data_IF_024072224383
#
_entry.id   IF_024072224383
#
_cell.length_a   1.000
_cell.length_b   1.000
_cell.length_c   1.000
_cell.angle_alpha   90.00
_cell.angle_beta   90.00
_cell.angle_gamma   90.00
#
_symmetry.space_group_name_H-M   'P 1'
#
loop_
_entity.id
_entity.type
_entity.pdbx_description
1 polymer ?
#
# COMPACT_ATOMS: atom_id res chain seq x y z
N UNK A 1 11.28 -5.77 3.77
CA UNK A 1 10.13 -5.46 2.92
C UNK A 1 9.52 -6.48 2.49
N UNK A 2 10.38 -7.64 2.12
CA UNK A 2 10.34 -8.70 1.50
C UNK A 2 9.73 -10.02 2.91
N UNK A 3 10.30 -10.12 3.64
CA UNK A 3 9.59 -10.99 5.29
C UNK A 3 8.48 -10.26 5.78
N UNK A 4 8.75 -8.59 5.85
CA UNK A 4 7.24 -7.71 6.21
C UNK A 4 5.92 -8.57 5.27
N UNK A 5 6.27 -9.03 3.81
CA UNK A 5 5.11 -9.34 3.42
C UNK A 5 4.84 -11.04 3.13
N UNK A 6 6.32 -11.55 3.36
CA UNK A 6 5.77 -13.16 3.78
C UNK A 6 5.09 -13.36 5.23
N UNK A 7 5.67 -12.21 5.83
CA UNK A 7 4.35 -12.67 7.48
C UNK A 7 3.25 -12.10 7.21
N UNK A 8 2.95 -10.99 6.35
CA UNK A 8 1.60 -10.92 6.30
C UNK A 8 1.03 -12.23 5.47
N UNK A 9 1.46 -12.82 4.53
CA UNK A 9 1.18 -13.69 3.96
C UNK A 9 0.79 -15.12 4.78
N UNK A 10 1.65 -15.09 5.48
CA UNK A 10 1.48 -16.30 6.41
C UNK A 10 0.29 -16.30 7.45
N UNK A 11 -0.26 -14.80 7.93
CA UNK A 11 -1.26 -14.40 8.24
C UNK A 11 -2.50 -14.73 7.31
N UNK A 12 -2.41 -14.54 6.42
CA UNK A 12 -3.68 -15.14 5.37
C UNK A 12 -4.41 -13.72 4.78
N UNK A 13 -3.17 -12.35 5.15
CA UNK A 13 -3.28 -11.37 4.78
C UNK A 13 -3.03 -10.82 3.12
N UNK A 14 -4.00 -10.69 2.55
CA UNK A 14 -3.78 -10.26 1.21
C UNK A 14 -3.08 -9.30 0.69
N UNK A 15 -2.69 -9.29 -0.64
CA UNK A 15 -1.19 -8.11 -0.95
C UNK A 15 -1.50 -7.88 -2.54
N UNK A 16 -1.30 -6.86 -2.38
CA UNK A 16 -1.20 -6.02 -4.13
C UNK A 16 -0.29 -5.04 -4.15
N UNK A 17 -0.02 -4.85 -5.18
CA UNK A 17 1.08 -3.67 -5.80
C UNK A 17 0.46 -2.86 -6.55
N UNK A 18 0.70 -1.56 -6.17
CA UNK A 18 -0.09 -0.34 -6.92
C UNK A 18 1.23 0.67 -7.40
N UNK A 19 2.03 0.27 -8.80
CA UNK A 19 2.81 0.89 -8.90
C UNK A 19 2.85 1.80 -9.82
N UNK A 20 3.02 3.42 -10.36
CA UNK A 20 2.59 3.70 -11.29
C UNK A 20 3.14 3.63 -12.34
N UNK A 21 4.70 2.87 -12.46
CA UNK A 21 5.72 2.60 -13.24
C UNK A 21 5.27 1.38 -14.04
N UNK A 22 5.32 1.62 -15.45
CA UNK A 22 4.86 0.19 -16.34
C UNK A 22 5.82 -0.66 -16.52
N UNK A 23 6.66 -0.51 -16.06
CA UNK A 23 7.78 -1.85 -15.64
C UNK A 23 8.12 -2.36 -14.47
N UNK A 24 7.06 -1.88 -13.75
CA UNK A 24 7.33 -2.56 -12.47
C UNK A 24 6.69 -3.76 -12.40
N UNK A 25 5.62 -4.08 -13.19
CA UNK A 25 5.09 -5.73 -13.31
C UNK A 25 6.31 -6.68 -13.68
N UNK A 26 7.12 -6.36 -14.73
CA UNK A 26 8.08 -6.52 -15.80
C UNK A 26 9.35 -7.01 -14.61
N UNK A 27 9.88 -5.69 -13.64
CA UNK A 27 11.08 -5.91 -13.15
C UNK A 27 10.58 -7.00 -11.86
N UNK A 28 8.91 -7.40 -11.45
CA UNK A 28 9.19 -7.98 -10.42
C UNK A 28 8.93 -9.40 -11.18
N UNK A 29 8.79 -10.05 -11.95
CA UNK A 29 8.65 -11.03 -12.60
C UNK A 29 9.86 -11.74 -12.73
N UNK A 30 10.76 -10.52 -13.27
CA UNK A 30 12.31 -10.91 -13.38
C UNK A 30 13.07 -11.03 -11.89
N UNK A 31 12.75 -10.63 -11.31
CA UNK A 31 13.33 -10.49 -9.75
C UNK A 31 12.54 -11.57 -9.00
N UNK A 32 11.46 -12.63 -9.78
CA UNK A 32 10.73 -13.40 -8.60
C UNK A 32 10.23 -12.81 -7.31
N UNK A 33 9.86 -11.15 -7.32
CA UNK A 33 9.12 -10.85 -6.38
C UNK A 33 7.37 -10.61 -6.37
N UNK A 34 6.88 -11.19 -7.98
CA UNK A 34 5.66 -11.12 -8.33
C UNK A 34 4.59 -12.16 -7.24
N UNK A 35 5.54 -13.29 -7.20
CA UNK A 35 4.67 -14.13 -6.28
C UNK A 35 4.02 -13.47 -4.77
N UNK A 36 4.93 -12.72 -4.50
CA UNK A 36 4.43 -12.73 -2.92
C UNK A 36 3.15 -11.89 -3.25
N UNK A 37 2.74 -11.11 -4.44
CA UNK A 37 1.65 -10.49 -4.17
C UNK A 37 0.26 -10.65 -5.12
N UNK A 38 -0.83 -10.92 -4.22
CA UNK A 38 -1.95 -11.61 -5.06
C UNK A 38 -2.64 -11.02 -6.11
N UNK A 39 -2.73 -9.07 -6.24
CA UNK A 39 -2.53 -8.79 -7.07
C UNK A 39 -1.32 -7.53 -7.45
N UNK A 40 -1.16 -7.07 -8.96
CA UNK A 40 -0.15 -6.28 -9.30
C UNK A 40 -1.07 -5.75 -10.27
N UNK A 41 -1.50 -4.05 -9.54
CA UNK A 41 -2.32 -3.09 -10.93
C UNK A 41 -1.75 -2.79 -11.98
N UNK A 42 -2.12 -2.86 -13.02
CA UNK A 42 -1.88 -2.40 -14.68
C UNK A 42 -1.73 -1.06 -14.75
N UNK A 43 -0.63 -0.24 -14.64
CA UNK A 43 -0.56 1.23 -14.40
C UNK A 43 -1.58 2.20 -16.28
N UNK A 44 -1.17 1.11 -17.23
CA UNK A 44 -1.79 1.61 -18.17
C UNK A 44 -3.13 1.35 -18.41
N UNK A 45 -3.78 0.74 -17.24
CA UNK A 45 -5.55 0.60 -17.18
C UNK A 45 -6.13 1.62 -16.19
N UNK A 46 -4.95 2.69 -15.26
CA UNK A 46 -5.32 3.57 -14.75
C UNK A 46 -5.68 5.17 -15.26
N UNK A 47 -6.64 5.46 -15.22
CA UNK A 47 -6.66 6.93 -15.68
C UNK A 47 -6.68 8.21 -15.30
N UNK A 48 -6.56 7.68 -14.02
CA UNK A 48 -5.74 9.28 -13.80
C UNK A 48 -4.78 8.64 -12.77
N UNK A 49 -3.56 9.49 -12.44
CA UNK A 49 -2.51 9.01 -11.63
C UNK A 49 -2.38 9.36 -10.44
N UNK A 50 -1.64 9.35 -9.33
CA UNK A 50 -1.53 10.27 -8.07
C UNK A 50 -1.22 11.66 -8.57
N UNK A 51 -1.40 12.29 -7.29
CA UNK A 51 -2.36 11.95 -5.93
C UNK A 51 -4.27 10.93 -6.12
N UNK A 52 -4.15 11.39 -7.38
CA UNK A 52 -5.83 10.94 -7.52
C UNK A 52 -6.21 9.48 -6.88
N UNK A 53 -6.81 8.70 -6.80
CA UNK A 53 -7.21 7.62 -5.68
C UNK A 53 -7.66 6.26 -6.51
N UNK A 54 -7.08 6.48 -7.47
CA UNK A 54 -7.58 5.24 -8.75
C UNK A 54 -6.79 4.25 -8.80
N UNK A 55 -5.63 3.96 -8.80
CA UNK A 55 -4.38 3.27 -8.23
C UNK A 55 -5.08 2.45 -7.26
N UNK A 56 -5.39 3.02 -6.26
CA UNK A 56 -5.59 2.49 -4.77
C UNK A 56 -7.32 1.81 -4.90
N UNK A 57 -7.94 1.85 -5.55
CA UNK A 57 -9.29 1.79 -5.34
C UNK A 57 -8.95 0.25 -6.40
N UNK A 58 -8.41 0.95 -7.59
CA UNK A 58 -8.05 -0.43 -8.75
C UNK A 58 -7.26 -1.58 -7.52
N UNK A 59 -6.82 -1.57 -6.94
CA UNK A 59 -5.66 -2.20 -5.90
C UNK A 59 -6.54 -3.11 -4.82
N UNK A 60 -7.69 -2.47 -4.52
CA UNK A 60 -8.39 -2.65 -3.37
C UNK A 60 -9.74 -3.51 -3.83
N UNK A 61 -9.77 -3.25 -5.60
CA UNK A 61 -10.92 -4.05 -6.18
C UNK A 61 -10.63 -5.25 -6.93
N UNK A 62 -8.98 -5.02 -6.95
CA UNK A 62 -8.70 -6.18 -7.84
C UNK A 62 -8.50 -7.46 -6.34
N UNK A 63 -8.29 -7.03 -5.17
CA UNK A 63 -8.24 -8.18 -3.67
C UNK A 63 -9.84 -8.15 -3.66
N UNK A 64 -11.04 -7.63 -4.27
CA UNK A 64 -12.17 -7.74 -3.70
C UNK A 64 -12.50 -7.57 -2.22
N UNK A 65 -11.79 -6.48 -2.14
CA UNK A 65 -11.88 -5.81 -0.70
C UNK A 65 -12.47 -4.36 -0.64
N UNK A 66 -12.79 -3.64 0.03
CA UNK A 66 -13.15 -2.21 0.23
C UNK A 66 -12.01 -1.38 1.11
N UNK A 67 -11.75 -0.02 0.44
CA UNK A 67 -10.67 0.46 1.04
C UNK A 67 -11.06 0.36 2.60
N UNK A 68 -12.14 0.43 3.63
CA UNK A 68 -12.09 0.33 4.98
C UNK A 68 -11.20 -0.67 5.14
N UNK A 69 -11.16 -2.06 4.39
CA UNK A 69 -10.36 -2.81 4.54
C UNK A 69 -9.08 -3.22 4.40
N UNK A 70 -8.58 -2.29 3.61
CA UNK A 70 -7.09 -1.72 3.41
C UNK A 70 -6.23 -1.31 3.84
N UNK A 71 -4.60 -1.27 3.91
CA UNK A 71 -3.74 -0.51 4.44
C UNK A 71 -2.75 -0.24 3.02
N UNK A 72 -2.45 1.02 3.08
CA UNK A 72 -1.57 1.24 2.26
C UNK A 72 -0.03 1.36 2.56
N UNK A 73 0.99 1.46 2.05
CA UNK A 73 2.55 1.82 2.20
C UNK A 73 2.85 2.48 0.87
N UNK A 74 3.41 4.03 1.26
CA UNK A 74 3.67 4.71 0.32
C UNK A 74 5.00 5.39 1.03
N UNK A 75 6.12 5.95 -0.23
CA UNK A 75 7.17 6.59 0.61
C UNK A 75 7.41 7.80 -0.22
N UNK A 76 6.10 8.20 -1.07
CA UNK A 76 6.38 10.16 -1.48
C UNK A 76 4.56 10.41 -1.17
N UNK A 77 4.64 11.89 -0.91
CA UNK A 77 3.52 12.70 -1.11
C UNK A 77 2.10 12.65 -1.72
N UNK A 78 3.25 12.04 -3.09
CA UNK A 78 1.51 12.00 -3.98
C UNK A 78 0.72 11.08 -3.71
N UNK A 79 1.67 9.61 -3.15
CA UNK A 79 1.04 8.63 -2.97
C UNK A 79 0.22 8.36 -1.35
N UNK A 80 0.86 9.14 -0.84
CA UNK A 80 0.05 9.66 0.67
C UNK A 80 -1.37 10.09 0.40
N UNK A 81 -1.18 11.06 -0.31
CA UNK A 81 -2.81 11.36 -0.86
C UNK A 81 -3.73 10.85 -1.43
N UNK A 82 -2.77 9.89 -2.77
CA UNK A 82 -4.10 9.12 -3.27
C UNK A 82 -4.12 8.04 -2.05
N UNK A 83 -3.83 7.78 -1.53
CA UNK A 83 -4.28 6.83 -0.11
C UNK A 83 -5.40 7.31 0.50
N UNK A 84 -5.17 8.52 0.78
CA UNK A 84 -6.17 9.38 1.64
C UNK A 84 -7.63 9.54 0.55
N UNK A 85 -7.43 9.83 -0.31
CA UNK A 85 -8.70 10.20 -1.24
C UNK A 85 -9.08 9.13 -0.92
N UNK A 86 -8.97 8.04 -1.49
CA UNK A 86 -9.13 6.33 -1.57
C UNK A 86 -9.92 6.02 -0.64
N UNK A 87 -9.84 6.51 1.00
CA UNK A 87 -9.96 6.36 2.02
C UNK A 87 -9.83 4.78 2.29
N UNK A 88 -8.44 4.98 2.47
CA UNK A 88 -7.27 4.13 2.67
C UNK A 88 -6.27 4.25 3.75
N UNK A 89 -6.72 3.90 5.04
CA UNK A 89 -5.48 3.59 5.87
C UNK A 89 -3.68 3.84 5.51
N UNK A 90 -3.04 4.72 5.84
CA UNK A 90 -1.94 5.47 5.17
C UNK A 90 -0.62 5.29 6.29
N UNK A 91 0.52 4.40 5.42
CA UNK A 91 1.39 4.18 5.87
C UNK A 91 2.98 4.68 5.06
N UNK A 92 3.37 5.80 5.67
CA UNK A 92 4.60 6.67 4.93
C UNK A 92 5.72 5.77 5.47
N UNK A 93 6.68 5.44 4.56
CA UNK A 93 8.26 5.18 5.10
C UNK A 93 8.77 6.23 4.27
N UNK A 94 9.99 7.05 4.88
CA UNK A 94 10.70 7.95 5.26
C UNK A 94 10.84 8.88 5.89
N UNK A 95 11.51 10.17 5.87
CA UNK A 95 11.47 11.51 6.67
C UNK A 95 9.82 11.75 6.66
N UNK A 96 10.13 12.74 7.42
CA UNK A 96 7.97 13.43 8.36
C UNK A 96 8.01 14.74 6.98
N UNK A 97 9.32 14.96 6.46
CA UNK A 97 8.96 15.94 5.12
C UNK A 97 8.19 15.41 4.16
N UNK A 98 8.71 14.04 3.88
CA UNK A 98 7.53 13.21 2.48
C UNK A 98 6.45 12.76 2.94
N UNK A 99 6.58 11.94 4.16
CA UNK A 99 5.18 10.92 4.42
C UNK A 99 4.84 11.60 5.44
N UNK A 100 4.70 12.65 6.45
CA UNK A 100 4.62 12.98 7.72
C UNK A 100 2.87 13.05 7.54
N UNK A 101 2.19 13.55 6.71
CA UNK A 101 0.70 13.07 6.61
C UNK A 101 0.16 12.10 6.35
N UNK A 102 0.82 11.06 6.75
CA UNK A 102 0.27 9.46 6.95
C UNK A 102 -0.37 9.15 7.92
N UNK A 103 -1.16 8.50 8.17
CA UNK A 103 -1.71 8.27 9.42
C UNK A 103 -0.51 7.47 10.49
N UNK A 104 0.54 6.77 9.97
CA UNK A 104 1.71 6.02 10.58
C UNK A 104 2.73 6.38 9.75
N UNK A 105 3.98 6.86 10.38
CA UNK A 105 5.28 6.79 9.84
C UNK A 105 6.53 6.22 10.48
N UNK A 106 6.94 4.92 9.25
CA UNK A 106 8.44 4.25 9.80
C UNK A 106 9.41 4.99 9.02
N UNK A 107 10.94 5.45 9.59
CA UNK A 107 11.54 5.90 9.20
C UNK A 107 12.94 5.07 7.77
N UNK A 108 12.67 3.92 7.91
CA UNK A 108 12.57 2.74 7.00
C UNK A 108 11.91 1.38 7.02
N UNK A 109 12.08 0.87 6.19
CA UNK A 109 11.00 -0.57 5.86
C UNK A 109 11.96 -1.73 6.84
N UNK A 110 13.15 -1.33 7.22
CA UNK A 110 13.32 -2.32 8.81
C UNK A 110 12.56 -1.98 10.09
N UNK A 111 12.22 -0.95 9.91
CA UNK A 111 10.92 -0.55 10.85
C UNK A 111 9.90 -0.52 11.39
N UNK A 112 9.23 -1.43 10.11
CA UNK A 112 7.89 -1.52 9.92
C UNK A 112 7.98 -2.78 11.30
N UNK A 113 6.50 -2.45 11.85
CA UNK A 113 6.00 -3.43 12.89
C UNK A 113 4.66 -3.57 12.43
N UNK A 114 4.12 -5.23 12.08
CA UNK A 114 2.81 -5.53 12.16
C UNK A 114 1.90 -4.86 13.25
N UNK A 115 2.37 -4.99 14.31
CA UNK A 115 1.36 -4.46 15.57
C UNK A 115 1.22 -3.08 15.61
N UNK A 116 1.77 -2.02 15.04
CA UNK A 116 1.63 -1.04 15.31
C UNK A 116 0.63 -0.51 14.20
N UNK A 117 1.04 -1.23 12.81
CA UNK A 117 0.10 -0.69 11.53
C UNK A 117 -1.48 -1.24 12.14
N UNK A 118 -1.49 -2.67 12.52
CA UNK A 118 -2.96 -3.43 12.88
C UNK A 118 -3.59 -1.84 14.00
N UNK A 119 -2.69 -1.27 14.92
CA UNK A 119 -3.61 -0.97 15.99
C UNK A 119 -4.01 0.23 15.57
N UNK A 120 -3.38 1.20 14.75
CA UNK A 120 -3.44 2.58 13.80
C UNK A 120 -4.85 2.15 12.92
N UNK A 121 -4.88 0.89 12.35
CA UNK A 121 -5.76 0.49 11.70
C UNK A 121 -6.95 0.46 11.96
N UNK A 122 -7.11 -0.66 13.25
CA UNK A 122 -8.77 -0.52 14.28
C UNK A 122 -9.02 0.32 14.69
N UNK A 123 -7.88 1.67 15.24
CA UNK A 123 -8.58 2.81 15.90
C UNK A 123 -8.97 3.67 14.69
N UNK A 124 -8.49 3.78 13.97
CA UNK A 124 -8.83 4.77 12.56
C UNK A 124 -10.30 3.96 12.17
N UNK A 125 -10.79 2.89 12.00
CA UNK A 125 -11.64 2.36 11.54
C UNK A 125 -12.87 2.13 12.07
N UNK A 126 -12.51 1.75 13.48
CA UNK A 126 -13.39 1.91 14.45
C UNK A 126 -13.86 2.95 14.82
N UNK A 127 -13.30 4.27 14.46
CA UNK A 127 -13.89 5.67 14.92
C UNK A 127 -14.53 6.13 13.63
N UNK A 128 -14.66 5.54 12.68
CA UNK A 128 -15.25 5.67 11.21
C UNK A 128 -16.56 5.65 11.40
#
# INVERSE_FOLDING_TARGET
>A
MRDFITDLRKKGILTALASASQNGPFILERTGLSKYFNAIVDPSKIEAGKPAPDIYLAATAALELSPKECVGFEDAVSGIQSLKAAGIVSVGIGSDHEVGQADLRFSSTGDINFDDVEEIWAEITNNA
#
